data_IF_645793424224
#
_entry.id   IF_645793424224
#
_cell.length_a   1.000
_cell.length_b   1.000
_cell.length_c   1.000
_cell.angle_alpha   90.00
_cell.angle_beta   90.00
_cell.angle_gamma   90.00
#
_symmetry.space_group_name_H-M   'P 1'
#
loop_
_entity.id
_entity.type
_entity.pdbx_description
1 polymer ?
#
# COMPACT_ATOMS: atom_id res chain seq x y z
N UNK A 1 -13.16 -36.53 20.95
CA UNK A 1 -13.63 -36.14 19.41
C UNK A 1 -13.18 -35.25 19.24
N UNK A 2 -12.52 -34.81 17.97
CA UNK A 2 -12.39 -33.80 17.25
C UNK A 2 -12.85 -33.93 15.81
N UNK A 3 -13.94 -33.36 15.27
CA UNK A 3 -14.56 -33.38 13.97
C UNK A 3 -13.41 -32.71 13.22
N UNK A 4 -12.48 -33.39 12.37
CA UNK A 4 -11.84 -33.27 11.42
C UNK A 4 -12.93 -33.51 9.96
N UNK A 5 -13.25 -31.70 9.65
CA UNK A 5 -14.29 -31.46 8.43
C UNK A 5 -13.59 -32.17 7.44
N UNK A 6 -14.15 -33.17 6.59
CA UNK A 6 -13.56 -33.27 5.43
C UNK A 6 -14.19 -32.84 4.60
N UNK A 7 -13.76 -31.70 3.76
CA UNK A 7 -13.21 -31.25 2.39
C UNK A 7 -13.71 -31.81 1.09
N UNK A 8 -14.94 -32.35 1.05
CA UNK A 8 -15.42 -33.15 -0.38
C UNK A 8 -15.24 -31.94 -1.38
N UNK A 9 -14.36 -32.63 -2.14
CA UNK A 9 -14.25 -31.62 -3.53
C UNK A 9 -15.28 -31.49 -4.28
N UNK A 10 -16.20 -30.62 -3.92
CA UNK A 10 -17.78 -29.93 -5.81
C UNK A 10 -17.03 -28.96 -6.13
N UNK A 11 -16.85 -29.06 -7.36
CA UNK A 11 -16.66 -27.76 -8.32
C UNK A 11 -18.22 -26.88 -7.93
N UNK A 12 -18.12 -26.13 -7.04
CA UNK A 12 -19.35 -25.13 -6.86
C UNK A 12 -18.72 -23.83 -6.44
N UNK A 13 -19.65 -22.85 -6.82
CA UNK A 13 -19.34 -21.55 -6.15
C UNK A 13 -17.90 -21.11 -5.22
N UNK A 14 -17.21 -20.49 -5.56
CA UNK A 14 -15.61 -20.74 -4.69
C UNK A 14 -16.23 -19.43 -3.57
N UNK A 15 -17.20 -19.75 -2.77
CA UNK A 15 -17.22 -18.65 -1.93
C UNK A 15 -16.94 -18.69 -0.46
N UNK A 16 -15.50 -17.80 -0.17
CA UNK A 16 -15.34 -17.70 0.92
C UNK A 16 -16.07 -16.92 2.04
N UNK A 17 -16.41 -17.24 3.04
CA UNK A 17 -16.71 -16.57 3.65
C UNK A 17 -16.27 -16.43 5.41
N UNK A 18 -15.70 -15.54 5.50
CA UNK A 18 -14.99 -15.25 7.01
C UNK A 18 -15.18 -14.24 7.31
N UNK A 19 -15.32 -13.99 9.35
CA UNK A 19 -15.52 -12.65 9.81
C UNK A 19 -14.33 -11.96 9.96
N UNK A 20 -14.17 -10.28 9.63
CA UNK A 20 -13.59 -9.75 9.77
C UNK A 20 -14.15 -8.69 10.93
N UNK A 21 -13.51 -8.79 12.18
CA UNK A 21 -14.23 -7.88 12.75
C UNK A 21 -15.63 -8.61 13.40
N UNK A 22 -15.90 -7.47 14.76
CA UNK A 22 -16.95 -8.05 15.98
C UNK A 22 -17.94 -7.03 15.34
N UNK A 23 -18.47 -6.01 14.71
CA UNK A 23 -19.20 -4.78 15.13
C UNK A 23 -19.91 -4.56 13.92
N UNK A 24 -19.96 -5.60 13.02
CA UNK A 24 -21.09 -5.10 11.59
C UNK A 24 -20.47 -3.76 10.88
N UNK A 25 -19.43 -2.82 11.28
CA UNK A 25 -19.02 -2.08 10.10
C UNK A 25 -18.22 -1.47 9.54
N UNK A 26 -18.25 -1.42 8.60
CA UNK A 26 -17.55 -1.93 7.19
C UNK A 26 -15.96 -1.45 7.28
N UNK A 27 -15.50 -2.28 6.83
CA UNK A 27 -13.92 -2.37 7.22
C UNK A 27 -12.98 -1.44 6.83
N UNK A 28 -13.71 -0.85 5.42
CA UNK A 28 -13.12 0.40 4.91
C UNK A 28 -12.88 1.78 5.67
N UNK A 29 -13.31 1.69 6.92
CA UNK A 29 -13.71 3.46 7.45
C UNK A 29 -12.06 3.61 8.09
N UNK A 30 -11.94 4.64 8.01
CA UNK A 30 -10.59 5.29 8.54
C UNK A 30 -10.49 5.21 9.94
N UNK A 31 -12.05 4.92 10.99
CA UNK A 31 -11.47 4.69 12.40
C UNK A 31 -11.36 3.08 12.49
N UNK A 32 -11.51 1.97 11.60
CA UNK A 32 -11.22 0.94 12.24
C UNK A 32 -10.19 0.94 12.29
N UNK A 33 -10.24 -0.92 13.07
CA UNK A 33 -9.11 -1.20 13.98
C UNK A 33 -7.90 -1.77 12.76
N UNK A 34 -6.85 -1.30 13.17
CA UNK A 34 -5.57 -1.71 12.17
C UNK A 34 -5.39 -2.86 11.70
N UNK A 35 -5.62 -4.12 12.24
CA UNK A 35 -5.79 -5.63 12.17
C UNK A 35 -6.89 -5.67 11.20
N UNK A 36 -8.19 -5.05 11.08
CA UNK A 36 -9.30 -5.04 9.94
C UNK A 36 -9.04 -4.18 8.95
N UNK A 37 -8.35 -3.31 8.85
CA UNK A 37 -7.88 -2.19 7.68
C UNK A 37 -6.57 -3.00 6.58
N UNK A 38 -5.57 -3.53 7.95
CA UNK A 38 -4.68 -4.42 7.17
C UNK A 38 -5.42 -5.58 6.65
N UNK A 39 -6.22 -6.95 7.23
CA UNK A 39 -6.59 -7.74 6.36
C UNK A 39 -7.34 -7.64 4.88
N UNK A 40 -8.58 -6.32 5.39
CA UNK A 40 -9.39 -6.10 4.14
C UNK A 40 -8.53 -4.99 2.78
N UNK A 41 -7.26 -4.42 3.31
CA UNK A 41 -6.51 -3.48 2.66
C UNK A 41 -5.54 -4.89 1.56
N UNK A 42 -5.11 -6.05 2.30
CA UNK A 42 -4.72 -6.89 1.35
C UNK A 42 -5.18 -7.24 0.75
N UNK A 43 -6.45 -7.67 0.18
CA UNK A 43 -7.97 -7.97 -0.25
C UNK A 43 -8.14 -7.12 -1.32
N UNK A 44 -7.88 -5.89 -1.17
CA UNK A 44 -8.23 -4.69 -2.25
C UNK A 44 -7.47 -3.87 -2.78
N UNK A 45 -6.52 -4.09 -2.22
CA UNK A 45 -5.28 -3.20 -2.39
C UNK A 45 -4.08 -3.70 -3.08
N UNK A 46 -3.12 -3.13 -3.65
CA UNK A 46 -2.64 -3.86 -4.50
C UNK A 46 -1.35 -3.70 -3.37
N UNK A 47 -0.37 -4.84 -3.30
CA UNK A 47 0.99 -4.63 -2.52
C UNK A 47 2.63 -3.90 -3.02
N UNK A 48 2.98 -3.31 -2.84
CA UNK A 48 4.20 -2.60 -3.36
C UNK A 48 5.42 -3.54 -3.34
N UNK A 49 5.53 -4.52 -2.20
CA UNK A 49 6.57 -5.12 -1.86
C UNK A 49 5.95 -6.24 -1.35
N UNK A 50 6.43 -7.25 -1.63
CA UNK A 50 5.49 -9.20 -0.61
C UNK A 50 7.10 -9.87 0.08
N UNK A 51 6.71 -10.66 0.94
CA UNK A 51 7.41 -11.73 1.34
C UNK A 51 7.46 -13.13 0.76
N UNK A 52 8.78 -13.57 0.76
CA UNK A 52 8.77 -15.20 0.11
C UNK A 52 8.77 -15.69 1.74
N UNK A 53 8.92 -17.42 1.37
CA UNK A 53 8.74 -18.27 3.13
C UNK A 53 9.64 -18.18 3.65
N UNK A 54 10.79 -17.41 2.86
CA UNK A 54 11.61 -17.10 4.60
C UNK A 54 12.30 -15.78 4.96
N UNK A 55 10.88 -14.83 4.67
CA UNK A 55 10.40 -13.68 5.08
C UNK A 55 11.35 -12.37 4.88
N UNK A 56 12.10 -12.83 2.65
CA UNK A 56 13.16 -11.92 2.30
C UNK A 56 12.13 -10.89 1.73
N UNK A 57 12.00 -9.86 1.22
CA UNK A 57 11.30 -8.90 0.30
C UNK A 57 12.04 -9.04 -0.97
N UNK A 58 10.19 -9.50 -1.32
CA UNK A 58 10.10 -9.23 -2.96
C UNK A 58 10.04 -8.55 -3.42
N UNK A 59 9.71 -8.02 -5.12
CA UNK A 59 8.65 -7.50 -5.65
C UNK A 59 7.05 -7.71 -5.44
N UNK A 60 6.65 -6.68 -5.34
CA UNK A 60 4.72 -7.06 -5.68
C UNK A 60 4.54 -6.74 -6.87
N UNK A 61 3.84 -5.39 -6.98
CA UNK A 61 3.48 -4.72 -7.75
C UNK A 61 4.69 -3.76 -8.43
N UNK A 62 5.78 -3.20 -7.99
CA UNK A 62 7.14 -3.17 -8.15
C UNK A 62 7.64 -4.22 -9.14
N UNK A 63 8.04 -3.43 -10.02
CA UNK A 63 8.99 -4.78 -11.37
C UNK A 63 10.40 -4.82 -10.40
N UNK A 64 10.72 -3.52 -9.58
CA UNK A 64 12.27 -3.71 -8.57
C UNK A 64 12.28 -2.57 -8.00
N UNK A 65 12.81 -2.81 -7.02
CA UNK A 65 13.48 -1.50 -6.25
C UNK A 65 14.97 -1.67 -5.70
N UNK A 66 15.34 -0.71 -5.39
CA UNK A 66 17.26 -0.29 -5.39
C UNK A 66 17.20 0.09 -4.52
N UNK A 67 18.22 0.24 -3.65
CA UNK A 67 18.54 1.55 -2.35
C UNK A 67 19.89 2.07 -3.18
N UNK A 68 20.07 3.35 -3.17
CA UNK A 68 21.30 4.14 -4.24
C UNK A 68 21.90 4.54 -2.70
N UNK A 69 23.13 4.11 -2.73
CA UNK A 69 23.46 4.53 -1.42
C UNK A 69 24.48 5.87 -1.99
N UNK A 70 24.96 6.49 -2.99
CA UNK A 70 25.50 7.90 -3.48
C UNK A 70 24.20 8.65 -3.01
N UNK A 71 23.07 8.61 -3.41
CA UNK A 71 22.22 9.60 -3.24
C UNK A 71 21.19 9.56 -1.98
N UNK A 72 21.52 8.11 -1.02
CA UNK A 72 20.85 7.90 0.05
C UNK A 72 19.15 7.72 -0.15
N UNK A 73 19.14 7.23 -1.34
CA UNK A 73 17.73 6.88 -1.93
C UNK A 73 17.17 5.03 -2.47
N UNK A 74 16.09 5.57 -2.33
CA UNK A 74 15.26 3.81 -2.50
C UNK A 74 14.88 4.79 -4.10
N UNK A 75 15.46 3.73 -5.23
CA UNK A 75 14.34 3.58 -6.61
C UNK A 75 13.61 3.04 -6.78
N UNK A 76 12.54 2.83 -6.87
CA UNK A 76 11.06 2.13 -7.23
C UNK A 76 10.36 2.21 -8.03
N UNK A 77 10.43 1.00 -9.10
CA UNK A 77 9.84 0.64 -10.67
C UNK A 77 8.67 0.13 -10.76
N UNK A 78 7.75 0.53 -11.20
CA UNK A 78 5.92 -0.05 -11.20
C UNK A 78 6.33 -1.34 -12.66
N UNK A 79 5.62 -2.02 -12.23
CA UNK A 79 5.63 -2.60 -13.72
C UNK A 79 4.39 -2.16 -14.29
N UNK A 80 4.80 -2.29 -16.02
CA UNK A 80 4.25 -1.64 -17.00
C UNK A 80 2.80 -1.61 -17.20
N UNK A 81 2.20 -3.10 -16.83
CA UNK A 81 0.71 -3.62 -17.41
C UNK A 81 0.14 -3.45 -15.92
N UNK A 82 0.44 -2.14 -15.40
CA UNK A 82 -0.68 -2.56 -14.20
C UNK A 82 -1.86 -1.61 -14.58
N UNK A 83 -3.22 -1.96 -13.92
CA UNK A 83 -4.27 -1.18 -13.86
C UNK A 83 -5.32 -1.46 -12.38
N UNK A 84 -5.81 -0.11 -12.48
CA UNK A 84 -6.83 0.21 -11.30
C UNK A 84 -8.23 -0.80 -11.74
N UNK A 85 -9.04 -1.11 -10.62
CA UNK A 85 -10.43 -1.88 -11.39
C UNK A 85 -11.08 -0.87 -12.30
N UNK A 86 -11.09 0.36 -12.64
CA UNK A 86 -11.26 1.07 -13.17
C UNK A 86 -10.90 0.89 -14.99
N UNK A 87 -10.04 -0.21 -14.73
CA UNK A 87 -9.21 0.10 -15.82
C UNK A 87 -8.14 1.06 -16.39
N UNK A 88 -8.41 2.63 -15.60
CA UNK A 88 -7.01 3.25 -15.62
C UNK A 88 -5.64 2.90 -15.28
N UNK A 89 -4.79 3.07 -16.25
CA UNK A 89 -3.44 2.44 -15.92
C UNK A 89 -2.56 3.12 -14.48
N UNK A 90 -1.71 2.65 -14.31
CA UNK A 90 -1.22 2.85 -12.75
C UNK A 90 0.56 3.81 -13.48
N UNK A 91 0.98 4.74 -13.09
CA UNK A 91 2.10 5.16 -12.79
C UNK A 91 2.42 5.98 -11.79
N UNK A 92 3.88 6.70 -11.83
CA UNK A 92 4.62 7.59 -10.73
C UNK A 92 3.66 8.19 -10.09
N UNK A 93 2.94 8.63 -10.18
CA UNK A 93 2.01 9.79 -9.61
C UNK A 93 1.03 8.96 -8.77
N UNK A 94 0.59 7.77 -9.03
CA UNK A 94 -0.10 6.98 -8.50
C UNK A 94 0.98 6.73 -7.09
N UNK A 95 2.06 6.35 -7.28
CA UNK A 95 2.47 5.96 -6.51
C UNK A 95 3.50 6.72 -5.52
N UNK A 96 3.62 8.01 -5.85
CA UNK A 96 3.88 9.03 -4.82
C UNK A 96 2.80 9.77 -4.13
N UNK A 97 1.71 9.12 -4.85
CA UNK A 97 0.30 9.75 -3.91
C UNK A 97 0.17 8.47 -2.53
N UNK A 98 0.56 7.28 -2.89
CA UNK A 98 0.30 6.40 -2.71
C UNK A 98 1.07 6.38 -0.79
N UNK A 99 2.62 6.87 -1.48
CA UNK A 99 3.48 7.47 -0.10
C UNK A 99 3.26 7.73 0.53
N UNK A 100 2.35 9.12 -0.37
CA UNK A 100 2.38 10.42 0.78
C UNK A 100 0.98 10.92 1.19
N UNK A 101 0.03 10.19 1.11
CA UNK A 101 -1.74 10.36 1.14
C UNK A 101 -1.42 10.62 2.54
N UNK A 102 -1.19 9.64 3.25
CA UNK A 102 -1.03 9.86 4.86
C UNK A 102 -1.12 10.96 5.31
N UNK A 103 0.20 11.89 5.18
CA UNK A 103 1.02 12.87 6.01
C UNK A 103 -0.52 14.10 5.19
N UNK A 104 -1.05 13.96 4.24
CA UNK A 104 -1.88 15.16 3.73
C UNK A 104 -3.32 14.64 4.51
N UNK A 105 -3.75 13.01 5.52
CA UNK A 105 -4.87 13.36 6.45
C UNK A 105 -4.59 13.48 7.63
N UNK A 106 -6.13 13.71 8.33
CA UNK A 106 -5.74 14.07 9.78
C UNK A 106 -5.31 12.74 10.78
N UNK A 107 -5.29 11.82 10.23
CA UNK A 107 -4.61 10.71 10.93
C UNK A 107 -3.39 9.86 10.29
N UNK A 108 -2.36 11.44 10.57
CA UNK A 108 -0.80 10.87 9.51
C UNK A 108 -0.14 9.91 10.46
N UNK A 109 -0.69 9.36 11.39
CA UNK A 109 0.20 8.66 13.21
C UNK A 109 1.08 7.39 12.05
N UNK A 110 0.43 6.26 11.58
CA UNK A 110 0.77 5.03 11.15
C UNK A 110 2.13 5.29 9.89
N UNK A 111 1.56 6.79 8.62
CA UNK A 111 2.80 7.22 8.01
C UNK A 111 3.81 7.64 8.51
N UNK A 112 3.45 8.69 9.55
CA UNK A 112 4.65 8.99 10.80
C UNK A 112 5.87 8.21 11.09
N UNK A 113 5.47 6.98 11.71
CA UNK A 113 6.22 5.87 11.89
C UNK A 113 7.37 5.44 10.95
N UNK A 114 6.77 5.04 9.91
CA UNK A 114 7.79 4.32 8.64
C UNK A 114 8.23 4.90 8.01
N UNK A 115 7.55 6.29 7.12
CA UNK A 115 8.27 7.29 6.62
C UNK A 115 8.65 8.90 6.86
N UNK A 116 8.40 8.90 8.26
CA UNK A 116 8.95 10.44 8.35
C UNK A 116 10.08 10.78 8.31
N UNK A 117 11.28 9.94 7.69
CA UNK A 117 12.86 10.17 7.35
C UNK A 117 12.63 10.41 5.81
N UNK A 118 11.67 10.56 4.82
CA UNK A 118 11.61 11.23 3.66
C UNK A 118 11.84 12.71 3.86
N UNK A 119 12.88 13.20 3.05
CA UNK A 119 12.98 14.26 2.98
C UNK A 119 12.02 15.45 2.71
N UNK A 120 11.45 16.57 3.60
CA UNK A 120 10.67 17.74 3.13
C UNK A 120 9.18 17.22 3.69
N UNK A 121 9.31 16.11 4.14
CA UNK A 121 7.47 15.66 4.83
C UNK A 121 7.79 16.54 6.33
N UNK A 122 8.35 16.93 7.13
CA UNK A 122 8.21 18.18 7.83
C UNK A 122 7.54 19.23 7.54
N UNK A 123 7.37 19.90 6.05
CA UNK A 123 6.66 20.71 5.91
C UNK A 123 5.38 20.66 5.31
N UNK A 124 4.72 19.26 5.48
CA UNK A 124 3.24 18.87 5.10
C UNK A 124 2.38 19.25 6.61
N UNK A 125 2.00 20.86 6.76
CA UNK A 125 0.48 21.25 7.87
C UNK A 125 -0.35 19.95 7.41
N UNK A 126 -0.67 18.92 8.08
CA UNK A 126 -2.05 18.26 7.88
C UNK A 126 -3.41 18.60 8.21
N UNK A 127 -3.11 19.64 8.63
CA UNK A 127 -4.90 20.64 9.01
C UNK A 127 -5.16 21.77 7.67
N UNK A 128 -3.90 22.07 6.95
CA UNK A 128 -3.65 23.03 6.11
C UNK A 128 -3.39 22.47 4.57
N UNK A 129 -2.55 21.63 4.52
CA UNK A 129 -1.86 21.37 3.52
C UNK A 129 -2.37 20.59 2.42
N UNK A 130 -2.98 21.11 0.88
CA UNK A 130 -3.15 20.10 -0.01
C UNK A 130 -2.76 19.21 -0.38
N UNK A 131 -3.09 18.05 -0.94
CA UNK A 131 -1.92 16.60 -1.96
C UNK A 131 -1.16 17.42 -3.21
N UNK A 132 -0.31 18.09 -3.45
CA UNK A 132 0.43 18.64 -4.73
C UNK A 132 1.67 17.74 -4.96
N UNK A 133 1.26 16.89 -6.27
CA UNK A 133 2.63 16.03 -7.10
C UNK A 133 3.85 17.15 -6.87
N UNK A 134 4.95 16.60 -6.69
CA UNK A 134 6.21 16.96 -6.29
C UNK A 134 6.32 18.30 -5.32
N UNK A 135 5.20 18.16 -4.29
CA UNK A 135 5.10 18.77 -3.17
C UNK A 135 6.28 18.68 -2.13
N UNK A 136 7.12 17.48 -1.57
CA UNK A 136 8.07 16.88 -1.22
C UNK A 136 9.00 16.30 -1.71
N UNK A 137 10.37 17.48 -1.04
CA UNK A 137 11.85 17.12 -1.83
C UNK A 137 12.42 15.87 -1.95
N UNK A 138 12.32 14.81 -0.99
CA UNK A 138 12.33 13.53 -0.95
C UNK A 138 11.86 12.38 -1.88
N UNK A 139 11.01 12.73 -2.53
CA UNK A 139 10.31 11.82 -3.10
C UNK A 139 9.74 13.09 -5.06
N UNK A 140 10.70 12.33 -5.67
CA UNK A 140 10.94 12.24 -7.11
C UNK A 140 10.11 11.58 -8.27
N UNK A 141 9.39 12.09 -8.65
CA UNK A 141 9.34 11.11 -10.04
C UNK A 141 10.14 11.30 -11.42
N UNK A 142 11.07 10.28 -11.55
CA UNK A 142 12.12 10.15 -12.24
C UNK A 142 11.17 9.58 -14.04
N UNK A 143 10.23 8.94 -14.34
CA UNK A 143 9.88 8.41 -15.61
C UNK A 143 7.94 8.24 -15.23
N UNK A 144 7.54 7.89 -15.81
CA UNK A 144 6.01 7.49 -16.02
C UNK A 144 6.08 5.78 -14.98
N UNK A 145 7.27 5.14 -14.70
CA UNK A 145 6.91 4.43 -14.21
C UNK A 145 8.04 4.04 -12.87
N UNK A 146 9.15 5.02 -13.16
CA UNK A 146 9.80 5.10 -11.96
C UNK A 146 9.74 5.81 -11.04
N UNK A 147 9.42 5.99 -9.71
CA UNK A 147 9.87 7.04 -8.51
C UNK A 147 11.21 7.16 -7.66
N UNK A 148 12.13 8.12 -7.35
CA UNK A 148 12.95 8.06 -6.40
C UNK A 148 12.83 8.74 -5.26
#
# INVERSE_FOLDING_TARGET
MRKVLNLMNSKKNKVLRFQIGVNGRAPYLEDTSGEILSSFNAAVLGQLLTTDEDFNLQPGLLEKFDYEQSTNSFVLRLKSNLKFHNGRSVNSKDLEFSLLRGFFSSNSSFYSVYLKNIEGIDQIDPTRSLFKSGAVSGVKIVDDLTLK
#
